data_IF_136921445128
#
_entry.id   IF_136921445128
#
_cell.length_a   1.000
_cell.length_b   1.000
_cell.length_c   1.000
_cell.angle_alpha   90.00
_cell.angle_beta   90.00
_cell.angle_gamma   90.00
#
_symmetry.space_group_name_H-M   'P 1'
#
loop_
_entity.id
_entity.type
_entity.pdbx_description
1 polymer ?
#
# COMPACT_ATOMS: atom_id res chain seq x y z
N UNK A 1 -8.74 40.35 -1.14
CA UNK A 1 -9.29 39.24 -0.36
C UNK A 1 -8.62 39.40 1.19
N UNK A 2 -9.90 39.45 1.90
CA UNK A 2 -9.55 39.69 3.63
C UNK A 2 -8.98 38.91 4.23
N UNK A 3 -8.19 39.09 5.22
CA UNK A 3 -7.10 38.53 5.96
C UNK A 3 -8.10 37.04 6.86
N UNK A 4 -9.08 37.11 7.09
CA UNK A 4 -10.09 36.14 7.46
C UNK A 4 -10.44 35.35 7.10
N UNK A 5 -10.55 36.00 5.16
CA UNK A 5 -10.89 34.62 4.20
C UNK A 5 -9.82 33.69 3.89
N UNK A 6 -8.34 34.62 3.66
CA UNK A 6 -7.50 33.80 3.43
C UNK A 6 -7.29 32.55 4.77
N UNK A 7 -7.17 33.18 6.03
CA UNK A 7 -6.79 32.05 7.04
C UNK A 7 -8.18 31.02 6.92
N UNK A 8 -9.23 30.98 6.30
CA UNK A 8 -10.42 30.26 6.63
C UNK A 8 -9.85 29.21 5.18
N UNK A 9 -9.85 29.83 3.97
CA UNK A 9 -9.77 28.93 3.31
C UNK A 9 -8.45 28.28 3.67
N UNK A 10 -7.27 29.02 3.99
CA UNK A 10 -6.10 27.62 4.20
C UNK A 10 -6.09 26.67 5.68
N UNK A 11 -7.01 26.93 6.48
CA UNK A 11 -7.96 25.75 7.22
C UNK A 11 -8.74 24.98 6.30
N UNK A 12 -9.31 25.30 5.99
CA UNK A 12 -10.41 24.06 4.77
C UNK A 12 -9.31 23.47 4.20
N UNK A 13 -8.26 23.93 3.54
CA UNK A 13 -7.61 23.32 2.71
C UNK A 13 -7.09 22.12 3.02
N UNK A 14 -6.20 22.89 4.53
CA UNK A 14 -5.58 22.06 5.49
C UNK A 14 -6.28 20.34 6.05
N UNK A 15 -7.66 20.79 6.50
CA UNK A 15 -8.76 19.89 6.92
C UNK A 15 -8.81 18.50 5.93
N UNK A 16 -9.56 20.09 4.60
CA UNK A 16 -9.65 18.76 3.05
C UNK A 16 -8.34 17.52 2.93
N UNK A 17 -7.01 18.49 2.93
CA UNK A 17 -6.20 17.07 3.22
C UNK A 17 -5.87 16.43 4.48
N UNK A 18 -6.62 16.97 5.48
CA UNK A 18 -6.00 16.01 6.61
C UNK A 18 -7.16 14.97 6.07
N UNK A 19 -8.70 15.31 6.31
CA UNK A 19 -9.48 14.06 5.92
C UNK A 19 -9.76 13.56 4.54
N UNK A 20 -8.39 13.19 3.63
CA UNK A 20 -8.26 12.45 2.29
C UNK A 20 -7.50 11.42 2.77
N UNK A 21 -8.41 10.38 3.05
CA UNK A 21 -7.91 9.14 3.47
C UNK A 21 -7.12 8.61 2.23
N UNK A 22 -7.54 8.95 0.98
CA UNK A 22 -7.11 7.90 -0.29
C UNK A 22 -5.38 8.55 -0.22
N UNK A 23 -4.99 9.71 -0.20
CA UNK A 23 -3.44 10.21 0.05
C UNK A 23 -2.98 9.71 0.85
N UNK A 24 -3.60 9.66 2.33
CA UNK A 24 -2.98 9.17 3.47
C UNK A 24 -2.40 7.44 3.53
N UNK A 25 -3.64 6.60 2.91
CA UNK A 25 -3.11 5.09 2.81
C UNK A 25 -2.25 5.10 1.73
N UNK A 26 -2.25 5.98 0.75
CA UNK A 26 -1.38 5.71 -0.56
C UNK A 26 0.09 6.89 -0.36
N UNK A 27 0.38 7.29 0.52
CA UNK A 27 1.67 7.65 0.61
C UNK A 27 1.46 8.46 2.94
N UNK A 28 1.03 7.90 3.28
CA UNK A 28 1.19 8.02 4.69
C UNK A 28 2.49 9.40 4.99
N UNK A 29 3.58 8.91 4.41
CA UNK A 29 4.60 9.87 4.68
C UNK A 29 4.69 11.42 4.32
N UNK A 30 4.19 11.39 2.96
CA UNK A 30 3.92 12.65 2.22
C UNK A 30 2.86 13.54 2.49
N UNK A 31 1.89 12.42 3.05
CA UNK A 31 0.15 13.45 3.59
C UNK A 31 0.86 14.08 4.63
N UNK A 32 1.21 13.38 5.62
CA UNK A 32 2.04 14.06 7.04
C UNK A 32 2.62 15.29 6.80
N UNK A 33 3.92 15.16 6.04
CA UNK A 33 5.21 16.55 5.48
C UNK A 33 4.19 17.17 5.36
N UNK A 34 2.98 17.14 4.22
CA UNK A 34 1.86 18.01 3.64
C UNK A 34 1.35 18.82 4.73
N UNK A 35 0.86 18.01 5.40
CA UNK A 35 0.52 18.85 6.61
C UNK A 35 1.07 19.75 7.76
N UNK A 36 2.43 19.12 8.20
CA UNK A 36 3.24 19.82 8.47
C UNK A 36 4.00 21.16 8.04
N UNK A 37 4.07 21.08 6.83
CA UNK A 37 4.62 22.32 6.07
C UNK A 37 3.62 23.54 5.86
N UNK A 38 2.35 22.87 5.58
CA UNK A 38 1.17 23.61 5.48
C UNK A 38 0.57 24.20 6.83
N UNK A 39 0.98 23.81 8.34
CA UNK A 39 0.71 24.38 9.26
C UNK A 39 1.83 25.36 9.91
N UNK A 40 3.53 24.65 9.12
CA UNK A 40 4.57 25.94 9.33
C UNK A 40 4.21 26.76 8.64
N UNK A 41 3.84 26.99 7.43
CA UNK A 41 3.63 28.01 6.52
C UNK A 41 2.51 28.96 7.21
N UNK A 42 1.45 28.49 7.91
CA UNK A 42 0.18 29.71 7.96
C UNK A 42 0.42 30.09 9.52
N UNK A 43 1.62 29.45 10.27
CA UNK A 43 1.97 30.18 11.35
C UNK A 43 3.08 31.20 10.80
N UNK A 44 4.32 30.95 10.44
CA UNK A 44 5.24 31.71 9.49
C UNK A 44 4.07 32.99 9.18
N UNK A 45 3.14 33.21 8.64
CA UNK A 45 2.40 34.41 7.93
C UNK A 45 1.57 34.75 8.66
N UNK A 46 1.24 34.68 9.93
CA UNK A 46 0.71 35.01 11.11
C UNK A 46 -0.48 34.55 10.96
N UNK A 47 -1.15 33.31 10.87
CA UNK A 47 -2.87 33.26 10.15
C UNK A 47 -2.93 32.39 11.38
N UNK A 48 -2.40 31.48 12.32
CA UNK A 48 -2.09 30.63 13.18
C UNK A 48 -0.87 30.99 14.31
N UNK A 49 -1.51 30.88 15.70
CA UNK A 49 -0.36 30.94 16.78
C UNK A 49 0.54 29.89 16.83
N UNK A 50 1.02 30.01 18.08
CA UNK A 50 2.40 28.30 17.77
C UNK A 50 1.24 27.56 18.50
N UNK A 51 0.58 27.54 19.64
CA UNK A 51 -0.21 26.75 20.22
C UNK A 51 -1.75 25.54 19.52
N UNK A 52 -2.01 26.89 18.08
CA UNK A 52 -3.06 26.08 16.89
C UNK A 52 -1.87 25.24 16.23
N UNK A 53 -0.78 25.83 15.78
CA UNK A 53 0.17 25.26 15.33
C UNK A 53 0.62 23.65 15.39
N UNK A 54 1.32 23.50 16.95
CA UNK A 54 0.82 22.18 18.14
C UNK A 54 0.07 21.21 17.45
N UNK A 55 -1.43 22.18 18.02
CA UNK A 55 -2.64 20.61 17.90
C UNK A 55 -2.94 20.52 16.70
N UNK A 56 -2.56 21.13 15.35
CA UNK A 56 -2.15 20.83 14.62
C UNK A 56 -1.51 19.47 14.03
N UNK A 57 -0.68 19.73 13.90
CA UNK A 57 1.07 18.91 14.09
C UNK A 57 0.71 17.95 14.83
N UNK A 58 -0.15 17.57 16.31
CA UNK A 58 -0.28 16.77 17.17
C UNK A 58 -1.45 15.47 15.65
N UNK A 59 -2.40 16.09 15.29
CA UNK A 59 -3.34 15.54 14.77
C UNK A 59 -2.94 14.88 12.89
N UNK A 60 -2.36 15.49 12.54
CA UNK A 60 -1.10 14.91 11.37
C UNK A 60 -0.40 13.82 12.17
N UNK A 61 0.34 14.18 13.03
CA UNK A 61 0.62 13.14 13.62
C UNK A 61 0.33 11.50 14.47
N UNK A 62 -1.06 11.90 14.45
CA UNK A 62 -1.70 10.79 14.94
C UNK A 62 -2.77 10.33 13.56
N UNK A 63 -2.78 10.76 12.41
CA UNK A 63 -3.02 10.88 11.17
C UNK A 63 -2.26 9.49 10.81
N UNK A 64 -1.49 10.33 11.04
CA UNK A 64 -0.44 9.11 9.86
C UNK A 64 -0.31 7.83 10.99
N UNK A 65 0.30 7.76 12.27
CA UNK A 65 0.40 6.54 13.16
C UNK A 65 -1.13 5.75 12.70
N UNK A 66 -2.08 6.02 12.64
CA UNK A 66 -3.15 5.64 12.51
C UNK A 66 -2.95 4.93 11.17
N UNK A 67 -2.70 5.67 9.91
CA UNK A 67 -2.50 5.05 8.80
C UNK A 67 -1.37 4.26 8.38
N UNK A 68 -0.35 3.88 9.56
CA UNK A 68 0.59 2.95 9.51
C UNK A 68 0.38 1.71 10.16
N UNK A 69 -0.50 1.67 11.21
CA UNK A 69 -1.30 0.71 11.41
C UNK A 69 -2.25 0.00 11.02
N UNK A 70 -2.73 0.78 10.56
CA UNK A 70 -4.31 0.45 9.39
C UNK A 70 -3.04 -0.56 8.12
N UNK A 71 -2.23 0.21 7.50
CA UNK A 71 -1.46 -0.97 6.60
C UNK A 71 -0.77 -1.86 6.84
N UNK A 72 -0.27 -2.23 8.36
CA UNK A 72 0.36 -3.47 9.06
C UNK A 72 -0.82 -4.13 8.67
N UNK A 73 -2.02 -3.83 9.09
CA UNK A 73 -3.37 -4.57 8.93
C UNK A 73 -3.77 -5.78 8.19
N UNK A 74 -3.57 -4.72 6.66
CA UNK A 74 -3.96 -4.47 5.52
C UNK A 74 -2.65 -4.17 4.04
N UNK A 75 -1.66 -5.24 4.48
CA UNK A 75 -0.35 -5.10 3.57
C UNK A 75 -0.54 -5.33 1.93
N UNK A 76 -1.88 -5.94 1.87
CA UNK A 76 -2.02 -6.35 0.25
C UNK A 76 -2.73 -4.91 -0.66
N UNK A 77 -2.44 -4.10 -0.83
CA UNK A 77 -3.10 -3.19 -1.27
C UNK A 77 -2.06 -2.22 -1.98
N UNK A 78 -2.90 -1.89 -3.45
CA UNK A 78 -1.97 -0.81 -4.46
C UNK A 78 -2.02 0.49 -4.03
N UNK A 79 -0.95 0.91 -4.03
CA UNK A 79 -0.31 2.49 -3.78
C UNK A 79 0.47 3.05 -5.22
N UNK A 80 -0.63 3.87 -5.42
CA UNK A 80 -0.08 4.98 -6.68
C UNK A 80 1.13 5.46 -6.36
N UNK A 81 2.35 5.69 -5.45
CA UNK A 81 3.38 6.33 -4.70
C UNK A 81 4.25 5.07 -5.24
N UNK A 82 3.78 4.16 -5.83
CA UNK A 82 4.71 2.53 -5.95
C UNK A 82 5.04 2.31 -7.37
N UNK A 83 5.53 1.47 -7.41
CA UNK A 83 5.60 1.13 -8.92
C UNK A 83 5.76 -0.63 -8.95
N UNK A 84 4.98 -1.12 -9.76
CA UNK A 84 4.90 -2.61 -10.07
C UNK A 84 5.08 -3.46 -11.23
N UNK A 85 5.62 -3.96 -11.52
CA UNK A 85 5.97 -5.14 -12.42
C UNK A 85 4.90 -5.73 -12.45
N UNK A 86 4.16 -6.16 -13.67
CA UNK A 86 3.03 -6.99 -14.35
C UNK A 86 3.69 -8.15 -14.79
N UNK A 87 3.69 -9.10 -14.54
CA UNK A 87 3.58 -10.23 -14.25
C UNK A 87 2.57 -11.41 -14.64
N UNK A 88 2.06 -12.37 -15.65
CA UNK A 88 1.44 -13.40 -15.83
C UNK A 88 1.10 -13.96 -14.81
N UNK A 89 0.15 -14.02 -14.24
CA UNK A 89 -0.42 -14.88 -12.72
C UNK A 89 -0.06 -16.79 -13.29
N UNK A 90 0.12 -16.98 -14.53
CA UNK A 90 0.16 -18.36 -14.78
C UNK A 90 1.84 -18.52 -15.00
N UNK A 91 2.42 -17.68 -14.46
CA UNK A 91 4.03 -17.67 -14.81
C UNK A 91 4.22 -17.36 -15.86
N UNK A 92 5.76 -16.13 -16.58
CA UNK A 92 6.15 -15.98 -17.27
C UNK A 92 7.04 -14.23 -17.12
N UNK A 93 7.48 -13.89 -17.79
CA UNK A 93 8.49 -12.51 -18.11
C UNK A 93 7.60 -11.60 -17.52
N UNK A 94 8.24 -10.57 -16.89
CA UNK A 94 7.28 -9.19 -17.07
C UNK A 94 6.87 -8.50 -18.31
N UNK A 95 5.49 -8.55 -18.46
CA UNK A 95 5.13 -7.65 -19.52
C UNK A 95 4.97 -6.03 -19.49
N UNK A 96 4.74 -5.91 -18.44
CA UNK A 96 4.78 -3.97 -17.98
C UNK A 96 4.85 -3.64 -16.91
N UNK A 97 5.12 -2.44 -16.97
CA UNK A 97 5.41 -1.62 -15.74
C UNK A 97 4.01 -0.48 -15.42
N UNK A 98 4.04 -0.34 -14.18
CA UNK A 98 2.85 0.69 -13.48
C UNK A 98 3.88 1.38 -12.56
N UNK A 99 4.15 2.89 -12.74
CA UNK A 99 4.53 3.67 -11.82
C UNK A 99 3.68 5.21 -12.18
N UNK A 100 3.80 5.78 -10.65
CA UNK A 100 2.60 6.66 -11.14
C UNK A 100 1.42 6.79 -11.44
N UNK A 101 0.67 5.60 -11.30
CA UNK A 101 -0.75 5.12 -12.05
C UNK A 101 -0.69 5.34 -13.51
N UNK A 102 0.54 5.23 -14.39
CA UNK A 102 0.97 5.30 -15.68
C UNK A 102 1.71 3.37 -16.26
N UNK A 103 0.61 2.77 -16.71
CA UNK A 103 1.50 2.35 -17.34
C UNK A 103 1.87 1.80 -18.56
N UNK A 104 3.69 1.04 -18.54
CA UNK A 104 4.27 1.01 -19.74
C UNK A 104 4.37 -0.64 -20.05
N UNK A 105 3.98 -0.57 -21.34
CA UNK A 105 4.38 -2.32 -21.52
C UNK A 105 6.06 -2.12 -22.07
N UNK A 106 6.44 -3.58 -21.74
CA UNK A 106 7.63 -3.88 -22.70
C UNK A 106 8.16 -3.54 -23.85
N UNK A 107 7.01 -3.91 -24.86
CA UNK A 107 6.75 -3.51 -26.26
C UNK A 107 5.70 -2.10 -26.39
N UNK A 108 6.40 -1.14 -25.71
CA UNK A 108 5.64 0.05 -25.83
C UNK A 108 5.13 0.48 -27.21
N UNK A 109 3.64 1.13 -27.01
CA UNK A 109 3.65 1.56 -28.36
C UNK A 109 3.17 3.04 -28.07
N UNK A 110 3.73 3.52 -27.24
CA UNK A 110 3.55 4.80 -26.84
C UNK A 110 4.45 6.01 -28.01
N UNK A 111 3.97 6.98 -28.35
CA UNK A 111 4.64 7.94 -29.40
C UNK A 111 4.47 9.48 -28.60
N UNK A 112 5.04 10.15 -29.46
CA UNK A 112 4.87 11.97 -28.97
C UNK A 112 3.49 12.58 -28.93
N UNK A 113 2.49 11.82 -29.47
CA UNK A 113 1.00 12.24 -29.00
C UNK A 113 0.49 11.26 -27.80
N UNK A 114 1.09 10.47 -27.59
CA UNK A 114 0.62 8.96 -26.63
C UNK A 114 1.56 8.83 -25.56
N UNK A 115 2.17 9.79 -24.84
CA UNK A 115 3.50 8.96 -24.37
C UNK A 115 3.26 7.91 -23.50
N UNK A 116 2.34 7.22 -23.06
CA UNK A 116 1.79 5.97 -22.07
C UNK A 116 1.20 5.06 -22.95
N UNK A 117 0.97 3.75 -22.29
CA UNK A 117 0.12 2.58 -23.20
C UNK A 117 -1.27 2.74 -22.12
N UNK A 118 -1.00 3.22 -21.25
CA UNK A 118 -2.64 3.02 -20.30
C UNK A 118 -2.32 3.56 -18.73
N UNK A 119 -3.57 3.86 -18.48
CA UNK A 119 -2.81 4.75 -16.94
C UNK A 119 -4.13 3.61 -15.43
N UNK A 120 -3.81 3.90 -14.78
CA UNK A 120 -4.62 3.80 -13.66
C UNK A 120 -5.51 4.36 -13.14
N UNK A 121 -6.93 4.79 -12.87
CA UNK A 121 -7.36 5.44 -12.05
C UNK A 121 -8.88 4.61 -11.18
N UNK A 122 -9.09 6.03 -10.14
CA UNK A 122 -9.81 4.92 -9.45
C UNK A 122 -11.10 5.23 -10.15
N UNK A 123 -11.97 4.95 -9.93
CA UNK A 123 -13.65 5.04 -10.59
C UNK A 123 -14.81 4.59 -8.89
N UNK A 124 -15.89 4.92 -9.65
CA UNK A 124 -16.77 4.38 -8.09
C UNK A 124 -17.03 2.83 -8.22
N UNK A 125 -16.23 1.98 -8.78
CA UNK A 125 -15.74 1.13 -8.87
C UNK A 125 -14.98 0.29 -8.51
N UNK A 126 -13.59 0.79 -8.48
CA UNK A 126 -12.28 0.33 -7.54
C UNK A 126 -11.27 1.14 -8.16
N UNK A 127 -9.92 0.42 -8.34
CA UNK A 127 -9.44 1.16 -9.24
C UNK A 127 -9.25 0.41 -10.66
N UNK A 128 -9.10 0.68 -11.68
CA UNK A 128 -9.29 0.39 -12.84
C UNK A 128 -8.03 1.29 -13.89
N UNK A 129 -7.68 0.29 -15.09
CA UNK A 129 -6.64 0.61 -15.87
C UNK A 129 -7.26 0.37 -17.07
N UNK A 130 -6.93 1.55 -17.35
CA UNK A 130 -7.49 1.73 -19.26
C UNK A 130 -5.92 1.92 -20.04
N UNK A 131 -6.30 1.30 -20.99
CA UNK A 131 -5.11 1.06 -22.46
C UNK A 131 -5.48 2.26 -23.10
N UNK A 132 -4.72 3.11 -23.62
CA UNK A 132 -4.76 4.27 -24.43
C UNK A 132 -5.07 3.65 -26.14
N UNK A 133 -5.00 2.52 -26.40
CA UNK A 133 -4.76 2.08 -27.57
C UNK A 133 -5.36 0.82 -27.87
N UNK A 134 -6.76 1.03 -26.73
CA UNK A 134 -8.15 0.27 -26.95
C UNK A 134 -9.57 0.57 -25.67
N UNK A 135 -10.04 0.03 -26.52
CA UNK A 135 -11.66 -0.08 -25.30
C UNK A 135 -11.07 -0.95 -24.21
N UNK A 136 -9.63 -1.74 -24.16
CA UNK A 136 -9.47 -2.81 -23.06
C UNK A 136 -9.54 -2.31 -22.01
N UNK A 137 -10.22 -3.03 -20.84
CA UNK A 137 -10.14 -1.73 -19.34
C UNK A 137 -9.67 -3.09 -18.67
N UNK A 138 -9.16 -3.47 -17.25
CA UNK A 138 -8.63 -4.13 -16.05
C UNK A 138 -9.52 -3.40 -14.86
N UNK A 139 -9.79 -4.12 -13.99
CA UNK A 139 -9.67 -4.11 -12.60
C UNK A 139 -8.19 -4.57 -11.69
N UNK A 140 -8.03 -3.53 -10.91
CA UNK A 140 -6.55 -4.11 -9.71
C UNK A 140 -7.55 -4.10 -8.56
N UNK A 141 -7.66 -5.46 -7.82
CA UNK A 141 -7.78 -5.73 -6.89
C UNK A 141 -6.81 -6.19 -5.87
N UNK A 142 -6.47 -5.44 -4.10
CA UNK A 142 -5.42 -5.61 -3.79
C UNK A 142 -4.02 -5.43 -4.66
N UNK A 143 -3.16 -6.35 -5.24
CA UNK A 143 -2.10 -6.44 -6.05
C UNK A 143 -2.39 -7.97 -6.89
N UNK A 144 -3.42 -7.23 -7.97
CA UNK A 144 -3.93 -8.33 -9.01
C UNK A 144 -4.79 -7.57 -10.18
N UNK A 145 -4.45 -7.67 -10.82
CA UNK A 145 -5.18 -6.99 -12.12
C UNK A 145 -5.66 -8.29 -13.22
N UNK A 146 -6.88 -8.34 -13.16
CA UNK A 146 -7.78 -8.79 -14.18
C UNK A 146 -8.30 -7.58 -15.12
N UNK A 147 -8.05 -8.38 -16.40
CA UNK A 147 -8.09 -7.88 -17.58
C UNK A 147 -9.77 -8.01 -17.95
N UNK A 148 -10.55 -7.64 -18.53
CA UNK A 148 -12.09 -7.95 -19.29
C UNK A 148 -12.16 -8.96 -19.92
N UNK A 149 -10.65 -9.35 -20.39
CA UNK A 149 -10.74 -10.33 -21.53
C UNK A 149 -10.53 -12.06 -20.43
N UNK A 150 -10.58 -11.68 -19.26
CA UNK A 150 -10.18 -12.73 -17.97
C UNK A 150 -8.71 -13.16 -17.85
N UNK A 151 -7.84 -12.04 -18.47
CA UNK A 151 -6.56 -12.57 -17.89
C UNK A 151 -6.03 -11.83 -17.03
N UNK A 152 -5.57 -12.37 -16.37
CA UNK A 152 -5.17 -11.88 -14.58
C UNK A 152 -3.43 -11.92 -15.00
N UNK A 153 -2.92 -10.78 -13.84
CA UNK A 153 -1.79 -10.56 -14.10
C UNK A 153 -1.54 -10.28 -12.35
N UNK A 154 -0.49 -10.67 -11.66
CA UNK A 154 0.36 -10.31 -10.05
C UNK A 154 0.74 -8.77 -10.50
N UNK A 155 1.03 -7.73 -9.79
CA UNK A 155 1.42 -6.59 -9.42
C UNK A 155 2.39 -7.08 -8.21
N UNK A 156 4.07 -6.90 -8.85
CA UNK A 156 4.73 -6.85 -8.04
C UNK A 156 5.32 -6.01 -7.75
N UNK A 157 5.57 -5.41 -6.47
CA UNK A 157 5.92 -3.63 -5.90
C UNK A 157 7.18 -3.82 -6.37
N UNK A 158 8.30 -3.30 -7.01
CA UNK A 158 9.48 -3.05 -7.13
C UNK A 158 10.27 -1.70 -7.34
N UNK A 159 9.50 -0.83 -6.95
CA UNK A 159 9.85 0.52 -6.40
C UNK A 159 8.74 1.70 -5.61
N UNK A 160 9.42 2.42 -4.96
CA UNK A 160 8.32 3.59 -3.94
C UNK A 160 9.12 4.56 -4.12
N UNK A 161 8.36 5.51 -4.21
CA UNK A 161 8.76 7.09 -4.39
C UNK A 161 8.47 7.04 -2.45
N UNK A 162 9.80 7.52 -1.80
CA UNK A 162 9.98 8.26 -0.74
C UNK A 162 10.54 9.42 -0.48
N UNK A 163 9.91 10.51 -0.24
CA UNK A 163 10.40 11.81 0.40
C UNK A 163 11.09 12.66 -1.37
N UNK A 164 9.87 12.37 -2.38
CA UNK A 164 10.44 13.14 -3.38
C UNK A 164 11.80 12.10 -4.10
N UNK A 165 12.20 10.88 -3.73
CA UNK A 165 13.18 10.26 -4.49
C UNK A 165 12.69 8.60 -4.48
N UNK A 166 13.11 8.01 -5.86
CA UNK A 166 12.66 7.13 -6.02
C UNK A 166 13.59 5.87 -5.44
N UNK A 167 13.03 5.33 -4.80
CA UNK A 167 13.93 3.54 -4.18
C UNK A 167 13.17 2.41 -4.82
N UNK A 168 14.18 1.66 -5.37
CA UNK A 168 14.32 0.33 -5.81
C UNK A 168 14.29 -0.76 -4.25
N UNK A 169 13.19 -2.03 -4.68
CA UNK A 169 13.30 -2.97 -3.89
C UNK A 169 14.16 -3.35 -3.15
N UNK A 170 14.93 -3.59 -2.13
CA UNK A 170 16.03 -4.14 -1.56
C UNK A 170 16.06 -5.35 -2.18
N UNK A 171 17.07 -5.56 -2.35
CA UNK A 171 17.08 -7.36 -2.93
C UNK A 171 18.46 -8.17 -2.39
N UNK A 172 19.31 -7.24 -1.62
CA UNK A 172 20.46 -7.83 -1.03
C UNK A 172 20.09 -8.31 0.65
N UNK A 173 20.59 -9.65 1.11
CA UNK A 173 20.10 -9.97 1.94
C UNK A 173 20.58 -9.04 3.15
N UNK A 174 22.33 -8.76 3.13
CA UNK A 174 23.26 -7.96 3.84
C UNK A 174 22.77 -6.67 4.05
N UNK A 175 22.32 -5.36 2.89
CA UNK A 175 21.64 -4.24 3.37
C UNK A 175 20.08 -4.62 3.44
N UNK A 176 19.65 -5.41 3.60
CA UNK A 176 18.10 -5.66 3.89
C UNK A 176 18.67 -6.07 5.25
N UNK A 177 19.75 -6.50 6.09
CA UNK A 177 20.19 -6.78 7.48
C UNK A 177 20.28 -5.27 8.09
N UNK A 178 21.35 -4.75 7.43
CA UNK A 178 22.15 -3.30 7.79
C UNK A 178 20.69 -2.21 7.77
N UNK A 179 19.86 -2.35 7.23
CA UNK A 179 18.65 -1.49 7.51
C UNK A 179 17.64 -1.67 8.41
N UNK A 180 17.77 -3.31 8.84
CA UNK A 180 16.61 -3.55 9.78
C UNK A 180 17.95 -3.27 11.10
N UNK A 181 18.69 -3.35 11.51
CA UNK A 181 19.75 -3.42 12.52
C UNK A 181 19.52 -1.61 12.56
N UNK A 182 19.72 -0.72 11.66
CA UNK A 182 19.55 0.53 11.62
C UNK A 182 18.01 0.77 11.85
N UNK A 183 16.97 0.24 11.73
CA UNK A 183 15.99 0.98 12.04
C UNK A 183 15.70 0.46 13.82
N UNK A 184 16.25 -0.49 14.14
CA UNK A 184 16.33 -1.07 15.12
C UNK A 184 16.63 0.19 16.47
N UNK A 185 18.25 0.43 15.96
CA UNK A 185 18.71 1.24 16.95
C UNK A 185 17.79 2.30 17.05
N UNK A 186 16.99 3.35 15.69
CA UNK A 186 16.66 4.33 15.72
C UNK A 186 15.31 4.21 16.83
N UNK A 187 14.83 2.87 16.79
CA UNK A 187 14.00 3.26 17.30
C UNK A 187 14.13 2.95 19.03
N UNK A 188 15.55 2.66 19.51
CA UNK A 188 16.17 2.49 20.49
C UNK A 188 16.17 3.75 21.51
N UNK A 189 16.65 4.50 20.42
CA UNK A 189 17.39 5.94 20.76
C UNK A 189 16.18 6.63 20.49
N UNK A 190 14.72 6.30 20.13
CA UNK A 190 13.61 7.40 20.02
C UNK A 190 13.90 8.32 18.78
N UNK A 191 14.85 7.88 18.23
CA UNK A 191 14.97 9.05 16.70
C UNK A 191 13.89 8.68 15.71
N UNK A 192 12.47 9.35 16.00
CA UNK A 192 11.07 9.52 14.89
C UNK A 192 11.98 9.41 13.60
N UNK A 193 12.50 10.70 13.30
CA UNK A 193 13.14 10.59 11.75
C UNK A 193 13.34 9.40 11.26
N UNK A 194 14.82 9.33 11.37
CA UNK A 194 15.32 7.92 11.31
C UNK A 194 14.22 6.72 10.96
N UNK A 195 13.48 6.77 11.77
CA UNK A 195 12.33 5.51 11.39
C UNK A 195 11.26 5.62 10.48
N UNK A 196 10.87 7.19 10.56
CA UNK A 196 10.08 7.30 9.00
C UNK A 196 10.48 7.44 8.16
N UNK A 197 12.10 7.76 7.51
CA UNK A 197 12.60 7.77 6.60
C UNK A 197 12.88 5.75 6.06
N UNK A 198 13.16 5.32 7.12
CA UNK A 198 14.04 3.75 6.55
C UNK A 198 12.86 2.88 6.49
N UNK A 199 11.37 2.71 7.37
CA UNK A 199 10.48 1.61 7.27
C UNK A 199 10.16 2.19 5.73
N UNK A 200 9.41 2.85 4.71
CA UNK A 200 9.11 2.27 3.92
C UNK A 200 10.15 1.58 3.38
N UNK A 201 11.26 1.90 3.53
CA UNK A 201 12.24 0.86 2.55
C UNK A 201 12.26 -0.48 2.72
N UNK A 202 12.17 -1.10 4.49
CA UNK A 202 11.80 -2.08 4.27
C UNK A 202 10.55 -3.19 3.97
N UNK A 203 9.48 -1.90 4.43
CA UNK A 203 8.09 -2.29 3.50
C UNK A 203 8.10 -2.69 2.24
N UNK A 204 9.57 -2.13 1.09
CA UNK A 204 9.32 -2.29 -0.08
C UNK A 204 10.08 -3.35 -0.63
N UNK A 205 11.12 -3.68 0.80
CA UNK A 205 12.35 -5.10 0.50
C UNK A 205 11.80 -5.90 -0.20
N UNK A 206 12.50 -7.04 -0.97
CA UNK A 206 12.22 -8.14 -1.49
C UNK A 206 11.94 -9.39 -0.04
N UNK A 207 12.52 -8.42 1.59
CA UNK A 207 12.58 -9.63 2.52
C UNK A 207 11.47 -9.02 3.44
N UNK A 208 11.43 -9.68 4.38
CA UNK A 208 10.09 -9.48 5.43
C UNK A 208 10.87 -10.84 6.63
N UNK A 209 10.38 -9.79 7.95
CA UNK A 209 10.65 -10.59 9.01
C UNK A 209 10.43 -12.14 9.58
N UNK A 210 11.20 -12.86 9.43
CA UNK A 210 10.41 -14.55 9.57
C UNK A 210 9.50 -15.13 11.02
N UNK A 211 8.30 -14.81 10.79
CA UNK A 211 7.66 -14.90 11.91
C UNK A 211 7.49 -16.34 12.38
N UNK A 212 8.86 -16.92 12.38
CA UNK A 212 8.70 -17.52 13.63
C UNK A 212 9.88 -17.61 15.12
N UNK A 213 11.21 -16.73 14.35
CA UNK A 213 12.08 -16.57 15.28
C UNK A 213 11.75 -14.64 15.91
N UNK A 214 10.81 -14.35 14.97
CA UNK A 214 10.82 -12.63 15.11
C UNK A 214 12.10 -12.19 15.10
N UNK A 215 13.10 -12.42 14.32
CA UNK A 215 14.68 -12.01 14.27
C UNK A 215 15.33 -11.97 16.04
N UNK A 216 14.92 -12.61 16.85
CA UNK A 216 15.17 -12.54 18.39
C UNK A 216 16.40 -13.28 18.38
N UNK A 217 17.21 -12.53 18.58
CA UNK A 217 18.88 -13.01 19.02
C UNK A 217 18.77 -14.99 19.66
N UNK A 218 18.20 -14.37 20.38
CA UNK A 218 18.80 -16.58 21.26
C UNK A 218 17.80 -17.40 20.52
N UNK A 219 16.90 -17.02 19.02
CA UNK A 219 16.03 -18.21 18.57
C UNK A 219 16.35 -18.20 17.54
N UNK A 220 16.95 -17.17 17.25
CA UNK A 220 17.40 -16.91 15.40
C UNK A 220 18.51 -18.09 14.67
N UNK A 221 19.43 -18.33 15.90
CA UNK A 221 20.74 -19.07 15.03
C UNK A 221 20.11 -20.53 14.71
N UNK A 222 19.23 -20.81 15.66
CA UNK A 222 18.59 -22.61 15.04
C UNK A 222 17.25 -22.53 14.40
N UNK A 223 16.78 -20.71 13.95
CA UNK A 223 15.18 -21.27 13.23
C UNK A 223 15.82 -21.89 11.74
N UNK A 224 15.55 -22.93 11.49
CA UNK A 224 14.84 -23.65 10.27
C UNK A 224 14.43 -22.97 8.94
N UNK A 225 13.10 -22.42 9.32
CA UNK A 225 12.77 -21.72 8.42
C UNK A 225 13.67 -20.42 7.71
N UNK A 226 14.44 -19.56 8.58
CA UNK A 226 15.04 -18.47 8.00
C UNK A 226 16.56 -19.13 7.76
N UNK A 227 16.78 -20.30 7.83
CA UNK A 227 18.11 -20.68 8.07
C UNK A 227 19.18 -19.39 9.25
N UNK A 228 18.78 -19.47 10.18
CA UNK A 228 19.70 -18.36 11.14
C UNK A 228 19.75 -16.68 10.80
N UNK A 229 18.77 -16.50 9.44
CA UNK A 229 19.21 -14.72 9.12
C UNK A 229 17.83 -14.36 9.85
N UNK A 230 17.09 -14.96 10.45
CA UNK A 230 16.01 -13.78 11.22
C UNK A 230 15.06 -13.05 9.78
N UNK A 231 15.16 -13.37 8.64
CA UNK A 231 13.94 -12.92 7.80
C UNK A 231 13.75 -13.95 6.64
N UNK A 232 13.05 -13.91 5.68
CA UNK A 232 12.77 -14.54 4.53
C UNK A 232 11.64 -14.01 3.66
N UNK A 233 12.18 -14.01 2.67
CA UNK A 233 11.82 -13.18 0.73
C UNK A 233 10.21 -13.13 1.19
N UNK A 234 9.91 -12.38 0.63
CA UNK A 234 8.45 -12.24 0.91
C UNK A 234 7.92 -12.77 -0.15
N UNK A 235 6.52 -14.10 -0.04
CA UNK A 235 5.89 -15.14 -0.99
C UNK A 235 5.24 -13.84 -1.82
N UNK A 236 5.63 -14.27 -3.35
CA UNK A 236 5.24 -13.59 -4.62
C UNK A 236 3.55 -13.91 -4.38
N UNK A 237 2.36 -13.14 -4.38
CA UNK A 237 1.12 -12.47 -4.41
C UNK A 237 0.83 -14.21 -5.30
N UNK A 238 0.14 -15.00 -4.66
CA UNK A 238 -0.42 -16.56 -4.85
C UNK A 238 -1.53 -15.94 -4.30
N UNK A 239 -2.92 -15.42 -4.59
CA UNK A 239 -4.09 -15.20 -4.14
C UNK A 239 -4.97 -16.22 -4.50
N UNK A 240 -4.97 -17.67 -4.05
CA UNK A 240 -5.68 -18.41 -3.74
C UNK A 240 -6.14 -17.51 -2.59
N UNK A 241 -7.33 -16.95 -2.62
CA UNK A 241 -8.46 -16.92 -1.64
C UNK A 241 -8.70 -17.89 -0.50
N UNK A 242 -8.83 -18.17 0.61
CA UNK A 242 -9.00 -19.51 0.97
C UNK A 242 -10.86 -19.48 0.71
N UNK A 243 -10.51 -20.85 0.13
CA UNK A 243 -12.38 -21.19 -0.41
C UNK A 243 -12.57 -21.65 1.07
N UNK A 244 -13.76 -20.80 1.41
CA UNK A 244 -14.42 -21.30 2.64
C UNK A 244 -14.59 -22.74 2.50
N UNK A 245 -14.42 -23.47 3.00
CA UNK A 245 -15.20 -24.79 3.88
C UNK A 245 -16.93 -24.42 4.06
N UNK A 246 -17.79 -24.49 3.21
CA UNK A 246 -19.04 -24.87 3.48
C UNK A 246 -19.14 -26.58 3.93
N UNK A 247 -19.29 -26.35 4.98
CA UNK A 247 -19.98 -27.93 5.61
C UNK A 247 -20.72 -28.45 5.40
N UNK A 248 -21.23 -29.60 5.03
CA UNK A 248 -22.54 -30.18 4.94
C UNK A 248 -23.39 -30.13 5.47
N UNK A 249 -24.71 -28.99 4.99
CA UNK A 249 -25.69 -28.88 6.11
C UNK A 249 -26.68 -30.06 6.17
N UNK A 250 -26.34 -30.64 7.19
CA UNK A 250 -27.34 -31.45 7.86
C UNK A 250 -29.11 -30.62 7.81
N UNK A 251 -29.98 -31.13 6.66
CA UNK A 251 -31.19 -30.89 7.15
C UNK A 251 -32.35 -32.49 7.13
N UNK A 252 -32.24 -32.52 8.85
CA UNK A 252 -33.51 -33.01 10.05
C UNK A 252 -34.53 -32.43 9.98
N UNK A 253 -35.31 -32.71 9.08
CA UNK A 253 -36.91 -32.32 9.69
C UNK A 253 -37.81 -33.00 9.57
N UNK A 254 -37.86 -34.23 10.51
CA UNK A 254 -39.19 -34.88 11.21
C UNK A 254 -40.36 -34.02 10.88
N UNK A 255 -41.50 -33.84 10.33
CA UNK A 255 -42.65 -34.34 10.88
C UNK A 255 -44.10 -34.59 10.03
N UNK A 256 -44.93 -35.32 10.20
CA UNK A 256 -46.40 -35.28 9.70
C UNK A 256 -47.40 -35.74 9.26
N UNK A 257 -47.29 -37.08 9.00
CA UNK A 257 -48.92 -37.39 8.54
C UNK A 257 -49.65 -36.71 7.97
N UNK A 258 -49.84 -37.44 6.85
CA UNK A 258 -51.67 -37.62 6.69
C UNK A 258 -51.37 -38.97 5.86
N UNK A 259 -52.43 -39.55 6.64
CA UNK A 259 -53.42 -41.39 5.97
C UNK A 259 -54.39 -40.39 5.36
N UNK A 260 -54.90 -41.46 4.01
CA UNK A 260 -55.82 -41.62 3.39
C UNK A 260 -55.97 -42.91 2.49
N UNK A 261 -56.53 -43.92 2.59
CA UNK A 261 -57.14 -44.63 1.51
C UNK A 261 -57.01 -44.71 0.23
N UNK A 262 -56.79 -46.00 -0.80
CA UNK A 262 -57.84 -46.35 -1.06
C UNK A 262 -57.29 -47.35 -2.51
N UNK A 263 -57.74 -48.74 -1.76
CA UNK A 263 -58.09 -49.70 -2.92
C UNK A 263 -56.55 -50.64 -3.62
#
# INVERSE_FOLDING_TARGET
MNFDQAKALRLQLWRTTLDDHEFRMGSPEAHRSSLLEASARLTEEGLIDRMEQLEMDEMANAAYWHAVEELQSNPIMYRGACGYDVVPRDGGPRIATIFHSVLRLEESRADKLRPYDGKVYRDKSGLVLNYSFGTTTGRIEGLSLTMDDGRQFDLVETKRMVSGRVYEAIDDPDVYRWVVDAVQIATENRDVEIVQRLRPLLELARFVQCSKCLDQFGVREDCEPCNGLGFVEKPRCSSKLPVNDQGPLNNANESGDRNVRRS
#
